data_IF_935267870206
#
_entry.id   IF_935267870206
#
_cell.length_a   1.000
_cell.length_b   1.000
_cell.length_c   1.000
_cell.angle_alpha   90.00
_cell.angle_beta   90.00
_cell.angle_gamma   90.00
#
_symmetry.space_group_name_H-M   'P 1'
#
loop_
_entity.id
_entity.type
_entity.pdbx_description
1 polymer ?
#
# COMPACT_ATOMS: atom_id res chain seq x y z
N UNK A 1 33.09 -31.66 30.72
CA UNK A 1 33.38 -33.28 30.09
C UNK A 1 32.13 -33.51 29.05
N UNK A 2 32.95 -34.17 27.84
CA UNK A 2 32.44 -34.93 27.14
C UNK A 2 31.03 -35.30 26.56
N UNK A 3 30.65 -34.99 25.43
CA UNK A 3 31.38 -35.72 24.13
C UNK A 3 31.03 -35.23 22.57
N UNK A 4 32.42 -35.31 21.96
CA UNK A 4 32.30 -34.83 20.07
C UNK A 4 32.17 -36.10 19.62
N UNK A 5 31.54 -35.86 18.86
CA UNK A 5 31.09 -36.85 17.13
C UNK A 5 30.96 -35.97 16.13
N UNK A 6 32.11 -35.52 15.38
CA UNK A 6 32.52 -36.80 13.94
C UNK A 6 31.70 -37.13 13.15
N UNK A 7 31.45 -36.49 12.32
CA UNK A 7 31.94 -36.50 10.58
C UNK A 7 31.59 -37.91 9.98
N UNK A 8 31.19 -37.26 9.33
CA UNK A 8 30.56 -38.46 7.72
C UNK A 8 30.11 -38.03 6.63
N UNK A 9 31.17 -37.40 6.13
CA UNK A 9 31.48 -37.70 4.10
C UNK A 9 30.66 -38.55 3.42
N UNK A 10 29.45 -38.64 2.79
CA UNK A 10 29.33 -39.11 1.36
C UNK A 10 29.32 -38.73 0.08
N UNK A 11 29.95 -38.78 -0.59
CA UNK A 11 30.09 -37.67 -2.07
C UNK A 11 29.32 -39.08 -3.06
N UNK A 12 28.56 -38.32 -3.93
CA UNK A 12 27.67 -39.29 -5.11
C UNK A 12 27.97 -38.32 -6.12
N UNK A 13 29.00 -38.60 -7.22
CA UNK A 13 29.50 -37.78 -8.31
C UNK A 13 27.76 -38.03 -9.19
N UNK A 14 28.08 -37.45 -10.45
CA UNK A 14 27.82 -37.74 -11.91
C UNK A 14 26.43 -38.10 -12.80
N UNK A 15 25.93 -37.28 -13.61
CA UNK A 15 26.14 -37.69 -15.25
C UNK A 15 25.86 -36.55 -15.92
N UNK A 16 26.60 -36.82 -16.84
CA UNK A 16 26.29 -35.19 -17.98
C UNK A 16 25.41 -35.60 -18.67
N UNK A 17 25.18 -34.85 -19.89
CA UNK A 17 24.11 -34.53 -20.83
C UNK A 17 24.12 -33.56 -21.92
N UNK A 18 25.42 -33.58 -23.13
CA UNK A 18 25.22 -32.81 -23.89
C UNK A 18 24.63 -33.21 -25.07
N UNK A 19 23.80 -32.47 -25.75
CA UNK A 19 23.71 -32.30 -27.30
C UNK A 19 22.61 -31.05 -27.60
N UNK A 20 23.30 -30.10 -28.07
CA UNK A 20 23.67 -29.53 -29.42
C UNK A 20 22.92 -29.88 -30.83
N UNK A 21 22.96 -28.77 -31.37
CA UNK A 21 22.57 -28.67 -33.07
C UNK A 21 21.20 -28.62 -33.36
N UNK A 22 20.06 -28.05 -34.03
CA UNK A 22 20.61 -27.08 -34.73
C UNK A 22 19.19 -26.92 -36.03
N UNK A 23 19.29 -25.76 -36.49
CA UNK A 23 18.55 -25.22 -37.87
C UNK A 23 17.16 -24.08 -37.35
N UNK A 24 16.49 -23.20 -37.45
CA UNK A 24 17.05 -22.35 -38.80
C UNK A 24 15.81 -21.69 -39.35
N UNK A 25 15.93 -20.33 -39.53
CA UNK A 25 14.67 -19.52 -40.11
C UNK A 25 14.18 -18.70 -39.18
N UNK A 26 14.15 -17.51 -39.41
CA UNK A 26 14.22 -15.98 -40.15
C UNK A 26 12.84 -16.22 -41.15
N UNK A 27 12.32 -15.15 -41.30
CA UNK A 27 11.97 -13.74 -40.56
C UNK A 27 10.93 -12.86 -40.05
N UNK A 28 10.88 -11.79 -39.59
CA UNK A 28 9.97 -10.45 -39.90
C UNK A 28 10.62 -8.96 -39.46
N UNK A 29 11.63 -8.61 -40.39
CA UNK A 29 12.09 -7.52 -39.85
C UNK A 29 10.85 -6.42 -40.17
N UNK A 30 10.73 -5.43 -39.16
CA UNK A 30 10.04 -4.24 -39.28
C UNK A 30 10.90 -2.97 -39.81
N UNK A 31 11.04 -2.18 -40.84
CA UNK A 31 11.97 -1.41 -40.93
C UNK A 31 11.85 0.21 -39.85
N UNK A 32 13.15 1.08 -39.75
CA UNK A 32 12.92 2.57 -39.43
C UNK A 32 12.86 3.49 -40.27
N UNK A 33 12.40 3.94 -39.73
CA UNK A 33 11.91 6.04 -40.40
C UNK A 33 13.16 6.59 -41.36
N UNK A 34 12.78 7.76 -42.23
CA UNK A 34 13.68 8.59 -41.65
C UNK A 34 13.06 10.03 -41.55
N UNK A 35 13.28 11.07 -41.00
CA UNK A 35 13.18 12.30 -39.86
C UNK A 35 13.52 13.21 -41.52
N UNK A 36 12.61 14.37 -41.07
CA UNK A 36 13.28 15.95 -41.31
C UNK A 36 11.84 16.89 -41.26
N UNK A 37 11.92 17.76 -40.03
CA UNK A 37 11.53 19.25 -40.07
C UNK A 37 10.24 19.31 -40.04
N UNK A 38 10.66 20.71 -39.09
CA UNK A 38 9.24 21.25 -38.47
C UNK A 38 8.56 21.98 -39.96
N UNK A 39 7.42 22.95 -39.73
CA UNK A 39 7.38 24.35 -39.08
C UNK A 39 5.90 24.61 -38.27
N UNK A 40 6.56 25.95 -37.58
CA UNK A 40 5.52 25.88 -36.92
C UNK A 40 4.37 26.57 -37.19
N UNK A 41 3.17 26.58 -36.82
CA UNK A 41 1.93 27.20 -36.48
C UNK A 41 1.03 27.37 -35.26
N UNK A 42 0.58 27.88 -34.20
CA UNK A 42 -0.50 28.36 -34.02
C UNK A 42 -1.27 27.87 -33.27
N UNK A 43 -1.82 27.64 -31.81
CA UNK A 43 -2.55 27.59 -31.06
C UNK A 43 -3.72 27.91 -31.19
N UNK A 44 -4.92 27.55 -31.70
CA UNK A 44 -6.23 27.75 -31.36
C UNK A 44 -6.66 27.66 -29.99
N UNK A 45 -7.24 28.80 -29.42
CA UNK A 45 -7.79 29.16 -27.42
C UNK A 45 -8.50 27.42 -27.43
N UNK A 46 -8.34 27.13 -26.49
CA UNK A 46 -9.52 26.51 -25.55
C UNK A 46 -10.78 27.70 -25.72
N UNK A 47 -11.93 26.94 -25.70
CA UNK A 47 -13.08 27.24 -25.38
C UNK A 47 -12.85 27.21 -23.71
N UNK A 48 -13.46 28.53 -22.98
CA UNK A 48 -13.82 28.21 -21.76
C UNK A 48 -14.58 27.52 -21.21
N UNK A 49 -14.50 26.68 -20.42
CA UNK A 49 -15.87 25.39 -19.92
C UNK A 49 -16.12 26.81 -18.79
N UNK A 50 -17.90 26.68 -19.03
CA UNK A 50 -18.11 27.45 -17.95
C UNK A 50 -18.38 26.40 -16.73
N UNK A 51 -18.61 26.95 -15.90
CA UNK A 51 -18.19 26.55 -14.35
C UNK A 51 -19.37 25.15 -14.45
N UNK A 52 -19.09 24.39 -14.43
CA UNK A 52 -20.23 23.17 -13.69
C UNK A 52 -20.31 23.31 -12.82
N UNK A 53 -21.49 23.43 -12.43
CA UNK A 53 -22.50 23.70 -10.91
C UNK A 53 -22.26 22.43 -10.16
N UNK A 54 -21.32 23.10 -8.98
CA UNK A 54 -20.92 21.73 -8.07
C UNK A 54 -22.12 20.62 -7.98
N UNK A 55 -22.23 19.38 -7.82
CA UNK A 55 -23.02 18.53 -6.98
C UNK A 55 -23.25 19.06 -5.51
N UNK A 56 -24.61 19.16 -5.03
CA UNK A 56 -24.80 19.04 -4.45
C UNK A 56 -24.10 18.41 -3.18
N UNK A 57 -23.56 18.94 -1.94
CA UNK A 57 -23.60 17.42 -0.90
C UNK A 57 -24.35 16.66 -0.71
N UNK A 58 -23.84 15.41 -0.70
CA UNK A 58 -24.92 14.74 0.28
C UNK A 58 -25.28 14.85 1.74
N UNK A 59 -26.41 14.52 1.68
CA UNK A 59 -27.22 15.31 3.73
C UNK A 59 -26.54 14.12 4.22
N UNK A 60 -25.97 15.15 5.51
CA UNK A 60 -25.45 14.36 7.08
C UNK A 60 -26.61 13.05 7.60
N UNK A 61 -25.83 12.00 6.92
CA UNK A 61 -26.35 10.49 7.29
C UNK A 61 -25.37 10.79 8.77
N UNK A 62 -25.93 10.21 9.75
CA UNK A 62 -25.14 10.39 10.82
C UNK A 62 -23.58 8.90 10.65
N UNK A 63 -22.48 9.68 10.61
CA UNK A 63 -21.59 9.76 10.72
C UNK A 63 -21.30 9.22 12.25
N UNK A 64 -21.06 7.42 11.94
CA UNK A 64 -20.90 6.24 13.06
C UNK A 64 -19.13 7.15 14.07
N UNK A 65 -19.05 7.02 15.08
CA UNK A 65 -18.11 7.75 15.54
C UNK A 65 -17.38 6.99 16.98
N UNK A 66 -16.30 6.88 16.58
CA UNK A 66 -15.31 5.71 17.36
C UNK A 66 -15.52 6.10 19.05
N UNK A 67 -15.79 7.20 19.46
CA UNK A 67 -16.21 7.33 20.72
C UNK A 67 -17.54 7.01 21.42
N UNK A 68 -18.38 5.82 20.54
CA UNK A 68 -19.49 4.88 21.23
C UNK A 68 -19.18 3.80 21.13
N UNK A 69 -18.00 3.42 20.93
CA UNK A 69 -17.26 2.26 20.98
C UNK A 69 -16.44 2.12 22.01
N UNK A 70 -16.01 0.75 22.85
CA UNK A 70 -15.20 0.70 23.92
C UNK A 70 -14.32 -0.64 22.86
N UNK A 71 -13.23 0.49 22.38
CA UNK A 71 -12.36 -1.50 21.76
C UNK A 71 -11.73 -1.85 22.67
N UNK A 72 -11.27 -3.44 22.74
CA UNK A 72 -10.78 -4.67 23.12
C UNK A 72 -9.44 -4.53 22.34
N UNK A 73 -8.06 -4.27 23.20
CA UNK A 73 -7.24 -4.65 21.88
C UNK A 73 -6.48 -6.06 22.26
N UNK A 74 -6.68 -7.09 23.34
CA UNK A 74 -6.31 -8.21 22.57
C UNK A 74 -7.21 -8.57 20.98
N UNK A 75 -8.77 -8.06 21.05
CA UNK A 75 -9.56 -8.14 20.06
C UNK A 75 -8.70 -7.49 18.83
N UNK A 76 -8.44 -6.53 19.21
CA UNK A 76 -7.82 -5.65 18.01
C UNK A 76 -6.25 -6.80 17.17
N UNK A 77 -5.34 -6.77 18.48
CA UNK A 77 -4.11 -7.29 17.87
C UNK A 77 -4.85 -9.00 17.40
N UNK A 78 -5.90 -9.82 17.17
CA UNK A 78 -6.23 -10.67 16.23
C UNK A 78 -6.75 -9.73 15.04
N UNK A 79 -7.14 -9.06 14.76
CA UNK A 79 -7.67 -8.09 13.64
C UNK A 79 -6.48 -7.70 12.72
N UNK A 80 -5.63 -7.22 13.73
CA UNK A 80 -4.82 -6.93 12.60
C UNK A 80 -3.71 -7.61 12.19
N UNK A 81 -3.80 -9.26 12.54
CA UNK A 81 -3.10 -10.21 11.55
C UNK A 81 -4.05 -10.22 10.28
N UNK A 82 -4.77 -9.19 9.62
CA UNK A 82 -4.95 -8.84 8.53
C UNK A 82 -4.61 -7.59 7.59
N UNK A 83 -3.73 -7.01 8.74
CA UNK A 83 -2.53 -5.64 8.28
C UNK A 83 -1.03 -6.47 8.10
N UNK A 84 -0.40 -7.52 9.30
CA UNK A 84 0.46 -7.81 9.23
C UNK A 84 1.14 -8.67 7.87
N UNK A 85 1.01 -8.33 7.03
CA UNK A 85 1.48 -8.95 5.56
C UNK A 85 2.32 -7.88 5.30
N UNK A 86 1.47 -6.34 5.57
CA UNK A 86 2.17 -5.17 4.64
C UNK A 86 2.88 -4.02 5.85
N UNK A 87 1.91 -4.61 6.85
CA UNK A 87 2.87 -3.85 8.30
C UNK A 87 3.51 -4.34 9.36
N UNK A 88 3.82 -3.49 9.90
CA UNK A 88 4.88 -3.64 11.00
C UNK A 88 4.40 -2.80 12.25
N UNK A 89 5.23 -2.91 13.62
CA UNK A 89 4.13 -2.56 14.59
C UNK A 89 5.46 -1.91 15.26
N UNK A 90 7.04 -2.46 14.94
CA UNK A 90 8.44 -2.13 15.30
C UNK A 90 8.53 -0.36 14.62
N UNK A 91 9.20 -0.17 15.17
CA UNK A 91 9.83 1.15 14.75
C UNK A 91 10.90 0.89 13.74
N UNK A 92 10.82 1.81 12.28
CA UNK A 92 11.83 1.89 11.81
C UNK A 92 12.07 0.78 10.54
N UNK A 93 10.76 0.11 10.78
CA UNK A 93 11.08 -1.23 9.68
C UNK A 93 9.62 -0.84 8.79
N UNK A 94 10.08 -0.64 7.63
CA UNK A 94 8.85 -0.73 6.48
C UNK A 94 9.07 -1.77 5.98
N UNK A 95 7.52 -2.47 5.33
CA UNK A 95 7.19 -3.41 4.62
C UNK A 95 6.99 -3.21 3.10
N UNK A 96 5.63 -3.56 2.25
CA UNK A 96 4.97 -3.42 1.71
C UNK A 96 4.41 -1.99 2.30
N UNK A 97 4.11 -2.05 3.29
CA UNK A 97 3.37 -0.37 3.98
C UNK A 97 4.23 0.29 4.86
N UNK A 98 4.03 1.34 5.44
CA UNK A 98 5.30 1.83 6.42
C UNK A 98 4.64 1.03 8.06
N UNK A 99 5.74 1.50 8.55
CA UNK A 99 5.80 0.92 9.90
C UNK A 99 4.00 1.37 11.20
N UNK A 100 3.73 1.25 11.47
CA UNK A 100 2.41 1.59 12.44
C UNK A 100 2.92 1.88 13.35
N UNK A 101 4.31 1.64 14.07
CA UNK A 101 4.47 1.97 15.31
C UNK A 101 4.29 3.26 15.86
N UNK A 102 3.51 3.83 16.54
CA UNK A 102 2.90 5.21 16.88
C UNK A 102 2.37 5.90 15.91
N UNK A 103 1.63 5.24 14.99
CA UNK A 103 0.56 5.93 13.96
C UNK A 103 -0.53 6.66 14.70
N UNK A 104 -1.24 6.30 16.04
CA UNK A 104 -2.57 6.95 16.56
C UNK A 104 -1.93 8.56 16.70
N UNK A 105 -2.66 9.77 16.40
CA UNK A 105 -1.83 10.66 16.23
C UNK A 105 -0.77 11.34 14.98
N UNK A 106 -0.44 10.71 14.53
CA UNK A 106 1.29 10.62 13.47
C UNK A 106 -0.09 11.86 12.82
N UNK A 107 1.21 12.45 11.74
CA UNK A 107 0.45 13.13 10.12
C UNK A 107 0.91 11.97 9.53
N UNK A 108 -0.17 12.01 8.39
CA UNK A 108 0.31 11.04 7.29
C UNK A 108 1.25 11.65 6.27
N UNK A 109 1.59 10.11 5.55
CA UNK A 109 2.70 10.34 4.93
C UNK A 109 4.33 10.85 5.11
N UNK A 110 4.34 10.56 6.28
CA UNK A 110 5.52 10.86 7.68
C UNK A 110 6.69 10.14 8.03
N UNK A 111 6.55 8.23 7.23
CA UNK A 111 7.35 7.56 8.08
C UNK A 111 8.77 7.73 7.21
N UNK A 112 9.44 8.05 7.93
CA UNK A 112 10.90 8.19 6.54
C UNK A 112 11.53 6.78 6.10
N UNK A 113 12.16 7.18 4.97
CA UNK A 113 12.16 5.88 4.14
C UNK A 113 10.93 5.28 3.33
N UNK A 114 9.66 5.48 3.72
CA UNK A 114 8.94 4.79 2.82
C UNK A 114 8.35 5.70 1.52
N UNK A 115 7.84 5.29 0.67
CA UNK A 115 7.46 6.05 -0.20
C UNK A 115 5.93 5.56 -0.95
N UNK A 116 5.62 6.87 -0.27
CA UNK A 116 3.62 7.35 -0.08
C UNK A 116 3.36 7.19 -1.58
N UNK A 117 1.65 7.44 -1.76
CA UNK A 117 1.07 7.42 -2.55
C UNK A 117 1.09 9.50 -2.59
N UNK A 118 1.07 9.78 -3.54
CA UNK A 118 0.61 11.47 -4.02
C UNK A 118 -0.34 11.65 -3.15
N UNK A 119 -1.82 11.17 -3.11
CA UNK A 119 -3.11 11.04 -2.38
C UNK A 119 -2.68 11.44 -0.86
N UNK A 120 -1.58 9.97 -0.35
CA UNK A 120 -1.31 10.15 1.43
C UNK A 120 -0.03 11.44 1.20
N UNK A 121 0.62 11.90 0.82
CA UNK A 121 1.28 12.76 0.72
C UNK A 121 0.58 14.38 0.77
N UNK A 122 -0.52 14.39 -0.50
CA UNK A 122 -1.02 15.69 -0.13
C UNK A 122 -2.47 15.42 0.99
N UNK A 123 -2.56 14.26 1.73
CA UNK A 123 -4.36 14.27 2.31
C UNK A 123 -4.68 15.24 3.51
N UNK A 124 -2.71 15.84 4.15
CA UNK A 124 -3.29 16.78 5.38
C UNK A 124 -3.65 15.90 6.78
N UNK A 125 -3.96 14.63 6.37
CA UNK A 125 -4.18 13.85 7.35
C UNK A 125 -3.55 13.98 8.74
N UNK A 126 -4.21 13.83 9.98
CA UNK A 126 -3.68 13.17 10.94
C UNK A 126 -4.59 11.72 11.13
N UNK A 127 -3.89 10.83 11.91
CA UNK A 127 -3.72 9.61 12.25
C UNK A 127 -4.67 9.28 13.51
N UNK A 128 -5.54 10.19 13.61
CA UNK A 128 -6.00 10.03 15.55
C UNK A 128 -7.27 9.00 14.99
N UNK A 129 -8.02 8.82 16.26
CA UNK A 129 -8.87 7.70 16.54
C UNK A 129 -9.89 8.01 15.34
N UNK A 130 -10.82 8.74 15.14
CA UNK A 130 -11.72 9.13 14.41
C UNK A 130 -11.34 8.90 12.56
N UNK A 131 -10.11 9.78 12.44
CA UNK A 131 -9.23 9.55 11.29
C UNK A 131 -9.38 8.15 10.90
N UNK A 132 -8.46 7.33 11.61
CA UNK A 132 -8.66 6.11 11.28
C UNK A 132 -9.77 5.10 11.02
N UNK A 133 -10.72 5.62 12.19
CA UNK A 133 -11.78 4.64 12.27
C UNK A 133 -12.87 4.92 11.01
N UNK A 134 -12.52 5.88 10.12
CA UNK A 134 -13.09 6.22 8.81
C UNK A 134 -12.44 5.68 7.69
N UNK A 135 -10.83 5.99 8.11
CA UNK A 135 -10.25 5.33 6.77
C UNK A 135 -10.04 4.09 6.81
N UNK A 136 -10.16 2.81 7.99
CA UNK A 136 -10.14 1.54 8.05
C UNK A 136 -11.38 1.11 7.55
N UNK A 137 -12.75 1.81 7.47
CA UNK A 137 -13.70 0.96 7.06
C UNK A 137 -13.91 1.21 4.85
N UNK A 138 -13.12 2.07 4.69
CA UNK A 138 -12.94 2.02 2.86
C UNK A 138 -11.81 2.84 2.69
N UNK A 139 -10.56 2.41 2.54
CA UNK A 139 -9.29 3.36 2.97
C UNK A 139 -9.29 3.92 0.98
N UNK A 140 -9.92 3.16 -0.14
CA UNK A 140 -9.96 3.91 -1.15
C UNK A 140 -11.28 4.82 -1.50
N UNK A 141 -12.06 5.09 -0.56
CA UNK A 141 -12.94 5.79 -0.57
C UNK A 141 -12.79 6.99 -0.17
N UNK A 142 -12.40 6.49 1.50
CA UNK A 142 -11.30 7.81 2.18
C UNK A 142 -10.26 8.65 1.72
N UNK A 143 -9.14 7.76 0.53
CA UNK A 143 -7.97 8.40 0.13
C UNK A 143 -8.32 8.20 -1.27
N UNK A 144 -9.04 8.02 -2.04
CA UNK A 144 -8.85 7.91 -4.16
C UNK A 144 -7.12 8.23 -3.88
N UNK A 145 -6.85 7.30 -5.11
CA UNK A 145 -5.81 6.80 -5.02
C UNK A 145 -4.38 6.43 -4.04
N UNK A 146 -4.89 6.03 -3.09
CA UNK A 146 -3.97 5.12 -2.20
C UNK A 146 -3.35 4.46 -2.94
N UNK A 147 -1.96 3.94 -2.95
CA UNK A 147 -1.43 2.36 -2.94
C UNK A 147 -2.04 1.26 -1.79
N UNK A 148 -2.76 1.40 -0.66
CA UNK A 148 -2.96 0.61 0.21
C UNK A 148 -3.86 -0.37 -0.20
N UNK A 149 -3.67 -1.40 -0.66
CA UNK A 149 -4.75 -2.65 -1.42
C UNK A 149 -5.23 -3.50 -0.22
N UNK A 150 -6.53 -2.62 0.38
CA UNK A 150 -7.14 -3.12 1.38
C UNK A 150 -8.47 -2.88 1.03
N UNK A 151 -9.45 -3.97 1.71
CA UNK A 151 -11.05 -4.14 1.18
C UNK A 151 -12.01 -2.86 2.27
N UNK A 152 -11.01 -2.95 3.20
CA UNK A 152 -11.75 -2.45 4.76
C UNK A 152 -12.04 -3.11 5.57
N UNK A 153 -12.59 -2.89 7.19
CA UNK A 153 -13.36 -3.43 8.19
C UNK A 153 -14.66 -2.74 8.42
N UNK A 154 -15.66 -3.41 7.28
CA UNK A 154 -16.80 -2.82 7.36
C UNK A 154 -17.68 -2.41 9.11
N UNK A 155 -17.17 -3.95 10.17
CA UNK A 155 -17.33 -3.83 11.24
C UNK A 155 -17.27 -2.49 12.19
N UNK A 156 -17.80 -1.77 12.39
CA UNK A 156 -17.35 -0.53 13.52
C UNK A 156 -16.32 -1.32 14.79
N UNK A 157 -16.96 -2.38 15.05
CA UNK A 157 -16.39 -2.77 16.33
C UNK A 157 -14.88 -3.42 15.88
N UNK A 158 -14.55 -3.72 15.20
CA UNK A 158 -13.29 -4.50 14.56
C UNK A 158 -12.39 -3.15 14.25
N UNK A 159 -13.11 -2.08 14.09
CA UNK A 159 -12.64 -0.56 13.79
C UNK A 159 -11.87 -0.18 15.01
N UNK A 160 -12.62 -0.26 15.86
CA UNK A 160 -12.56 0.25 17.47
C UNK A 160 -11.54 -0.32 17.71
N UNK A 161 -11.63 -2.02 18.27
CA UNK A 161 -10.83 -2.94 18.81
C UNK A 161 -9.41 -2.61 17.86
N UNK A 162 -9.16 -2.83 16.51
CA UNK A 162 -7.94 -2.45 15.70
C UNK A 162 -7.38 -0.94 16.23
N UNK A 163 -7.91 0.10 16.77
CA UNK A 163 -7.36 1.18 16.70
C UNK A 163 -7.03 1.31 18.38
N UNK A 164 -7.62 0.25 18.96
CA UNK A 164 -7.28 0.15 20.87
C UNK A 164 -6.20 -0.86 20.40
N UNK A 165 -5.66 -1.80 20.01
CA UNK A 165 -4.66 -2.43 19.84
C UNK A 165 -3.32 -1.31 19.57
N UNK A 166 -4.01 -0.97 18.29
CA UNK A 166 -2.76 0.24 18.00
C UNK A 166 -2.15 1.42 18.77
N UNK A 167 -3.58 1.66 19.37
CA UNK A 167 -2.68 2.90 20.68
C UNK A 167 -1.83 2.30 21.51
N UNK A 168 -1.54 0.99 21.63
CA UNK A 168 -0.49 0.52 22.87
C UNK A 168 0.61 -0.33 21.86
N UNK A 169 1.17 0.34 20.80
CA UNK A 169 1.79 0.34 19.73
C UNK A 169 2.38 1.58 19.41
N UNK A 170 2.91 2.61 20.46
CA UNK A 170 3.05 3.72 20.92
C UNK A 170 4.88 3.96 21.47
#
# INVERSE_FOLDING_TARGET
>A
MRKFGIMGVVASAALLGLAACGGGGEEAEAPAAPAAEAPAAEAPAAPAAEPAAAPAAPAAGATLQVAGLTGDAAAGQRIFGQCRTCHVVEPGVNRVGPSLHGVVGREAGTVPGYTYSAANLASDAVWDEQTLFTYLENPRGFMPGTKMAFVGLRDPQQRADVIAYLKTQA
#
